data_IF_995883770986
#
_entry.id   IF_995883770986
#
_cell.length_a   1.000
_cell.length_b   1.000
_cell.length_c   1.000
_cell.angle_alpha   90.00
_cell.angle_beta   90.00
_cell.angle_gamma   90.00
#
_symmetry.space_group_name_H-M   'P 1'
#
loop_
_entity.id
_entity.type
_entity.pdbx_description
1 polymer ?
#
# COMPACT_ATOMS: atom_id res chain seq x y z
N UNK A 1 4.56 -6.40 -26.23
CA UNK A 1 3.78 -6.72 -25.48
C UNK A 1 4.88 -5.97 -24.05
N UNK A 2 5.77 -6.92 -24.08
CA UNK A 2 6.58 -6.36 -22.40
C UNK A 2 6.92 -5.64 -22.52
N UNK A 3 7.54 -4.63 -23.25
CA UNK A 3 7.41 -2.72 -22.85
C UNK A 3 6.52 -2.22 -22.09
N UNK A 4 5.07 -2.69 -22.95
CA UNK A 4 4.42 -1.91 -22.21
C UNK A 4 3.56 -2.55 -21.27
N UNK A 5 3.52 -3.90 -20.85
CA UNK A 5 3.04 -4.30 -19.19
C UNK A 5 3.63 -4.08 -18.39
N UNK A 6 4.81 -3.46 -18.28
CA UNK A 6 5.57 -3.04 -16.75
C UNK A 6 5.21 -1.41 -16.49
N UNK A 7 5.06 -0.68 -17.32
CA UNK A 7 4.48 0.64 -18.07
C UNK A 7 2.75 0.54 -17.30
N UNK A 8 2.12 -0.27 -17.92
CA UNK A 8 0.57 -0.71 -17.29
C UNK A 8 0.85 -1.00 -16.39
N UNK A 9 1.44 -2.38 -15.52
CA UNK A 9 1.55 -2.34 -14.12
C UNK A 9 1.91 -1.28 -12.92
N UNK A 10 2.97 -0.12 -13.62
CA UNK A 10 3.21 0.71 -12.90
C UNK A 10 2.16 2.01 -13.00
N UNK A 11 1.80 2.14 -13.38
CA UNK A 11 0.63 3.24 -14.06
C UNK A 11 -1.08 2.83 -12.90
N UNK A 12 -1.23 1.33 -13.58
CA UNK A 12 -2.33 0.67 -12.72
C UNK A 12 -2.07 1.13 -11.25
N UNK A 13 -0.68 0.38 -10.53
CA UNK A 13 -0.60 0.43 -9.35
C UNK A 13 -0.64 1.55 -8.69
N UNK A 14 -0.01 2.81 -9.66
CA UNK A 14 -0.06 3.87 -9.37
C UNK A 14 -1.81 4.68 -8.93
N UNK A 15 -2.83 4.49 -9.85
CA UNK A 15 -4.38 4.77 -9.65
C UNK A 15 -4.64 4.04 -8.69
N UNK A 16 -4.44 2.59 -8.14
CA UNK A 16 -5.11 2.08 -7.24
C UNK A 16 -4.28 2.98 -5.73
N UNK A 17 -3.30 3.34 -5.53
CA UNK A 17 -3.11 4.21 -5.01
C UNK A 17 -2.97 5.44 -4.62
N UNK A 18 -3.97 5.95 -5.45
CA UNK A 18 -4.35 7.20 -5.60
C UNK A 18 -5.75 7.63 -5.45
N UNK A 19 -6.56 6.20 -5.43
CA UNK A 19 -7.67 6.35 -5.45
C UNK A 19 -8.17 6.12 -4.37
N UNK A 20 -7.50 5.26 -3.06
CA UNK A 20 -7.18 4.51 -2.36
C UNK A 20 -7.20 6.14 -1.23
N UNK A 21 -5.89 6.39 -1.54
CA UNK A 21 -5.17 7.45 -0.67
C UNK A 21 -6.47 8.86 -1.18
N UNK A 22 -6.81 9.23 -1.67
CA UNK A 22 -7.93 9.99 -1.95
C UNK A 22 -9.42 10.02 -1.41
N UNK A 23 -9.36 8.91 -1.15
CA UNK A 23 -11.05 8.34 -0.81
C UNK A 23 -10.44 8.09 0.74
N UNK A 24 -9.51 8.48 1.80
CA UNK A 24 -9.34 8.62 2.83
C UNK A 24 -9.15 9.60 3.60
N UNK A 25 -8.69 10.91 2.64
CA UNK A 25 -9.36 11.98 3.22
C UNK A 25 -11.05 12.59 3.56
N UNK A 26 -11.81 11.65 3.43
CA UNK A 26 -13.32 11.62 3.29
C UNK A 26 -13.17 10.96 4.72
N UNK A 27 -14.09 10.79 5.81
CA UNK A 27 -14.24 10.69 7.08
C UNK A 27 -15.47 9.21 6.79
N UNK A 28 -14.96 8.08 7.08
CA UNK A 28 -16.32 7.19 6.94
C UNK A 28 -15.93 6.67 5.17
N UNK A 29 -15.33 7.55 4.74
CA UNK A 29 -15.56 6.79 3.45
C UNK A 29 -14.81 5.19 2.57
N UNK A 30 -13.62 5.03 3.86
CA UNK A 30 -12.53 4.02 3.86
C UNK A 30 -13.34 2.73 4.59
N UNK A 31 -13.39 1.75 4.34
CA UNK A 31 -13.46 0.70 4.72
C UNK A 31 -12.43 0.12 5.72
N UNK A 32 -11.49 0.34 5.23
CA UNK A 32 -10.29 0.45 6.40
C UNK A 32 -9.70 1.11 7.33
N UNK A 33 -10.79 2.06 7.98
CA UNK A 33 -10.36 3.57 8.51
C UNK A 33 -10.05 2.71 10.13
N UNK A 34 -10.84 2.01 10.52
CA UNK A 34 -10.31 1.64 11.49
C UNK A 34 -9.25 0.77 12.34
N UNK A 35 -9.07 -0.17 10.87
CA UNK A 35 -7.85 -1.00 10.79
C UNK A 35 -6.90 0.18 10.69
N UNK A 36 -6.70 0.80 9.77
CA UNK A 36 -5.64 1.69 9.44
C UNK A 36 -5.30 2.52 11.01
N UNK A 37 -6.25 3.13 11.54
CA UNK A 37 -5.84 4.22 12.96
C UNK A 37 -5.39 3.20 14.07
N UNK A 38 -5.80 1.60 14.21
CA UNK A 38 -5.15 0.85 15.31
C UNK A 38 -3.67 0.56 14.95
N UNK A 39 -3.44 -0.02 13.34
CA UNK A 39 -2.31 -0.05 13.13
C UNK A 39 -1.17 1.12 13.11
N UNK A 40 -1.62 2.18 13.14
CA UNK A 40 -1.02 3.60 13.24
C UNK A 40 -0.21 3.84 14.00
N UNK A 41 -1.72 3.68 15.36
CA UNK A 41 -1.47 4.03 16.81
C UNK A 41 -0.53 2.59 17.13
N UNK A 42 -0.62 1.83 16.94
CA UNK A 42 0.23 0.81 17.11
C UNK A 42 1.67 0.85 16.68
N UNK A 43 1.83 0.88 15.58
CA UNK A 43 3.14 0.89 15.04
C UNK A 43 3.90 2.65 15.67
N UNK A 44 3.20 3.43 16.26
CA UNK A 44 3.38 4.69 16.20
C UNK A 44 3.99 4.54 17.84
N UNK A 45 3.53 3.85 18.36
CA UNK A 45 3.37 3.74 20.18
C UNK A 45 2.45 4.72 20.53
N UNK A 46 1.73 5.36 20.24
CA UNK A 46 0.50 6.03 20.37
C UNK A 46 0.51 7.48 19.71
N UNK A 47 1.90 7.47 19.32
CA UNK A 47 2.15 8.83 18.37
C UNK A 47 1.34 9.64 17.74
N UNK A 48 0.78 9.06 16.97
CA UNK A 48 -0.16 9.34 15.51
C UNK A 48 -1.63 8.02 15.85
N UNK A 49 -2.88 9.26 15.88
CA UNK A 49 -3.91 7.98 16.30
C UNK A 49 -5.14 8.65 16.04
N UNK A 50 -6.15 7.93 15.69
CA UNK A 50 -7.46 8.37 15.27
C UNK A 50 -7.23 8.95 13.86
N UNK A 51 -8.13 10.11 13.10
CA UNK A 51 -8.14 10.69 11.71
C UNK A 51 -6.66 10.88 11.47
N UNK A 52 -5.63 11.08 12.68
CA UNK A 52 -3.81 11.70 11.95
C UNK A 52 -3.48 10.70 11.59
N UNK A 53 -3.71 9.16 11.83
CA UNK A 53 -3.61 8.20 11.46
C UNK A 53 -3.82 7.77 9.98
N UNK A 54 -5.50 8.35 10.45
CA UNK A 54 -5.77 8.34 8.37
C UNK A 54 -5.43 9.51 7.27
N UNK A 55 -5.13 10.43 7.67
CA UNK A 55 -4.92 11.59 7.29
C UNK A 55 -3.44 11.23 6.32
N UNK A 56 -2.50 10.68 7.46
CA UNK A 56 -0.84 10.33 7.21
C UNK A 56 -0.92 9.36 6.24
N UNK A 57 -1.99 7.99 6.21
CA UNK A 57 -1.59 7.52 5.30
C UNK A 57 -2.42 7.78 4.11
N UNK A 58 -3.38 8.46 4.01
CA UNK A 58 -4.01 9.35 2.86
C UNK A 58 -2.86 9.84 2.00
N UNK A 59 -2.07 11.17 2.58
CA UNK A 59 -1.20 11.67 2.23
C UNK A 59 0.14 10.70 1.38
N UNK A 60 0.61 9.85 2.55
CA UNK A 60 1.41 8.82 1.50
C UNK A 60 1.33 7.74 0.06
N UNK A 61 -0.27 7.63 0.58
CA UNK A 61 -0.56 7.12 -0.99
C UNK A 61 -0.79 7.41 -1.80
N UNK A 62 -1.13 8.72 -1.39
CA UNK A 62 -1.36 9.93 -2.49
C UNK A 62 -0.13 10.11 -3.35
N UNK A 63 0.92 10.61 -2.49
CA UNK A 63 2.46 10.85 -2.85
C UNK A 63 2.95 9.51 -3.31
N UNK A 64 2.57 8.20 -3.49
CA UNK A 64 3.08 6.89 -4.05
C UNK A 64 2.18 7.11 -5.47
N UNK A 65 1.22 7.23 -5.37
CA UNK A 65 0.51 7.00 -6.48
C UNK A 65 0.89 8.22 -7.30
N UNK A 66 1.00 9.44 -6.98
CA UNK A 66 1.74 10.53 -8.00
C UNK A 66 2.59 9.90 -8.79
N UNK A 67 3.82 9.64 -7.50
CA UNK A 67 5.06 9.66 -8.14
C UNK A 67 5.25 7.67 -9.43
N UNK A 68 4.02 7.19 -8.90
CA UNK A 68 3.97 5.80 -9.75
C UNK A 68 3.27 6.55 -11.30
N UNK A 69 2.35 7.07 -10.74
CA UNK A 69 1.92 7.14 -12.75
C UNK A 69 2.21 8.22 -13.21
N UNK A 70 2.73 9.40 -12.91
CA UNK A 70 4.09 10.68 -13.31
C UNK A 70 5.29 9.88 -13.85
N UNK A 71 5.71 8.70 -13.35
CA UNK A 71 7.30 8.96 -13.01
C UNK A 71 8.26 9.75 -12.46
N UNK A 72 7.90 10.58 -11.81
CA UNK A 72 8.65 11.68 -11.32
C UNK A 72 9.18 11.43 -10.05
N UNK A 73 10.24 11.53 -9.65
CA UNK A 73 11.04 10.59 -8.14
C UNK A 73 10.53 9.47 -8.18
N UNK A 74 10.24 8.51 -9.32
CA UNK A 74 9.61 7.06 -8.81
C UNK A 74 10.48 6.13 -8.41
N UNK A 75 12.09 6.47 -8.21
CA UNK A 75 12.51 5.62 -7.15
C UNK A 75 12.45 5.91 -5.33
N UNK A 76 12.37 7.50 -5.39
CA UNK A 76 12.22 7.93 -4.12
C UNK A 76 10.62 7.26 -3.53
N UNK A 77 9.39 7.35 -4.66
CA UNK A 77 8.14 6.74 -4.58
C UNK A 77 8.00 5.70 -4.29
N UNK A 78 9.07 4.15 -4.81
CA UNK A 78 9.04 3.15 -4.30
C UNK A 78 9.88 3.07 -3.15
N UNK A 79 10.68 3.73 -2.65
CA UNK A 79 10.94 3.33 -0.80
C UNK A 79 9.56 4.05 -0.19
N UNK A 80 9.09 4.83 -0.66
CA UNK A 80 7.80 5.56 0.33
C UNK A 80 6.77 4.26 0.56
N UNK A 81 6.91 3.36 -0.75
CA UNK A 81 5.98 2.17 -1.23
C UNK A 81 6.15 1.26 -0.71
N UNK A 82 7.10 0.87 -0.47
CA UNK A 82 8.08 -0.47 0.21
C UNK A 82 7.51 -0.56 1.78
N UNK A 83 7.54 1.39 2.46
CA UNK A 83 7.35 1.76 3.72
C UNK A 83 6.17 1.21 4.33
N UNK A 84 5.21 1.51 2.97
CA UNK A 84 3.63 1.68 3.54
C UNK A 84 3.79 0.60 2.84
N UNK A 85 4.02 -0.41 2.37
CA UNK A 85 3.29 -1.78 2.36
C UNK A 85 3.74 -2.41 3.30
N UNK A 86 4.93 -2.04 3.90
CA UNK A 86 5.40 -3.05 5.31
C UNK A 86 3.95 -2.45 6.71
N UNK A 87 3.82 -1.31 6.39
CA UNK A 87 3.06 -1.10 7.10
C UNK A 87 1.58 -1.37 6.76
N UNK A 88 0.90 -1.59 5.80
CA UNK A 88 -0.36 -2.25 5.29
C UNK A 88 -0.07 -3.31 5.75
N UNK A 89 1.07 -4.17 5.81
CA UNK A 89 0.56 -5.98 6.20
C UNK A 89 0.98 -5.66 7.69
N UNK A 90 1.56 -4.85 8.38
CA UNK A 90 1.59 -5.46 9.84
C UNK A 90 0.31 -6.09 10.61
N UNK A 91 -0.92 -5.40 10.50
CA UNK A 91 -1.60 -6.21 10.68
C UNK A 91 -2.10 -7.68 10.66
N UNK A 92 -1.36 -8.05 9.78
CA UNK A 92 -1.64 -9.82 9.70
C UNK A 92 -0.68 -10.33 10.48
N UNK A 93 0.66 -9.77 11.04
CA UNK A 93 1.23 -10.53 12.49
C UNK A 93 0.81 -9.45 13.87
N UNK A 94 0.39 -7.97 13.92
CA UNK A 94 -0.17 -7.28 14.85
C UNK A 94 -1.75 -7.51 15.74
N UNK A 95 -2.28 -7.92 14.79
CA UNK A 95 -3.62 -8.32 14.97
C UNK A 95 -4.10 -9.73 14.50
N UNK A 96 -3.41 -10.58 14.42
CA UNK A 96 -3.91 -12.01 13.91
C UNK A 96 -4.81 -12.70 14.18
N UNK A 97 -4.96 -12.21 15.79
CA UNK A 97 -6.26 -13.06 16.22
C UNK A 97 -7.97 -12.15 15.73
N UNK A 98 -7.94 -10.84 15.42
CA UNK A 98 -8.83 -10.06 15.10
C UNK A 98 -8.96 -10.25 13.59
N UNK A 99 -8.03 -10.80 13.05
CA UNK A 99 -8.30 -11.03 11.43
C UNK A 99 -8.35 -12.11 11.19
N UNK A 100 -7.92 -13.54 11.98
CA UNK A 100 -8.32 -14.98 11.38
C UNK A 100 -8.94 -15.44 12.86
N UNK A 101 -10.47 -14.81 13.10
CA UNK A 101 -11.13 -15.30 14.40
C UNK A 101 -11.35 -17.05 13.91
N UNK A 102 -11.35 -17.75 14.57
CA UNK A 102 -11.16 -19.43 14.13
C UNK A 102 -10.87 -19.91 13.20
N UNK A 103 -9.59 -19.21 12.97
CA UNK A 103 -8.47 -19.25 11.81
C UNK A 103 -9.19 -19.20 10.42
N UNK A 104 -10.45 -18.43 9.95
CA UNK A 104 -10.93 -17.92 8.93
C UNK A 104 -10.90 -16.14 8.78
N UNK A 105 -10.78 -16.12 7.42
CA UNK A 105 -10.17 -14.41 7.24
C UNK A 105 -11.50 -13.84 7.34
N UNK A 106 -11.09 -12.96 7.92
CA UNK A 106 -12.16 -11.59 7.47
C UNK A 106 -12.27 -10.74 6.51
N UNK A 107 -12.88 -9.94 6.36
CA UNK A 107 -13.05 -8.99 5.21
C UNK A 107 -11.92 -8.17 5.29
N UNK A 108 -11.41 -7.53 6.35
CA UNK A 108 -10.23 -7.11 6.50
C UNK A 108 -9.22 -7.63 6.10
N UNK A 109 -9.09 -8.58 6.68
CA UNK A 109 -7.87 -9.94 6.24
C UNK A 109 -7.73 -9.94 4.98
N UNK A 110 -8.63 -10.10 4.13
CA UNK A 110 -8.97 -10.32 2.52
C UNK A 110 -8.36 -9.26 1.98
N UNK A 111 -8.81 -7.61 2.24
CA UNK A 111 -8.35 -6.66 2.02
C UNK A 111 -6.91 -6.42 2.12
N UNK A 112 -6.34 -7.01 2.91
CA UNK A 112 -4.80 -7.07 3.25
C UNK A 112 -4.08 -7.83 2.59
N UNK A 113 -4.21 -9.13 2.36
CA UNK A 113 -3.82 -10.20 1.81
C UNK A 113 -3.60 -10.18 0.46
N UNK A 114 -4.88 -9.20 -0.51
CA UNK A 114 -4.55 -9.18 -1.44
C UNK A 114 -3.67 -7.97 -2.31
N UNK A 115 -3.08 -7.08 -1.21
CA UNK A 115 -1.58 -6.60 -1.19
C UNK A 115 -0.61 -7.03 -1.51
N UNK A 116 -0.23 -8.43 -1.20
CA UNK A 116 0.54 -9.48 -1.98
C UNK A 116 0.79 -9.18 -3.47
N UNK A 117 -0.19 -8.88 -3.84
CA UNK A 117 -0.06 -8.96 -5.38
C UNK A 117 0.43 -7.38 -5.98
N UNK A 118 -0.19 -6.11 -4.85
CA UNK A 118 0.81 -5.07 -4.88
C UNK A 118 2.15 -5.12 -4.79
N UNK A 119 2.84 -5.24 -3.75
CA UNK A 119 3.79 -5.86 -3.55
C UNK A 119 5.03 -6.47 -4.18
N UNK A 120 4.17 -7.65 -4.96
CA UNK A 120 5.31 -8.33 -5.88
C UNK A 120 4.52 -7.22 -7.23
N UNK A 121 3.99 -6.17 -7.35
CA UNK A 121 4.14 -5.33 -8.63
C UNK A 121 4.73 -4.66 -8.49
N UNK A 122 5.76 -4.09 -7.08
CA UNK A 122 6.09 -2.69 -6.58
C UNK A 122 7.74 -3.56 -6.89
N UNK A 123 7.91 -4.80 -6.53
CA UNK A 123 8.90 -5.46 -6.98
C UNK A 123 9.68 -5.32 -8.55
N UNK A 124 8.46 -5.74 -9.43
CA UNK A 124 8.46 -5.73 -10.31
C UNK A 124 9.37 -4.85 -11.15
N UNK A 125 8.35 -3.27 -10.65
CA UNK A 125 8.27 -1.98 -11.50
C UNK A 125 9.69 -1.73 -10.43
N UNK A 126 10.29 -2.17 -9.48
CA UNK A 126 11.69 -1.67 -8.46
C UNK A 126 12.73 -1.67 -9.34
N UNK A 127 12.57 -3.10 -9.71
CA UNK A 127 13.60 -4.14 -10.80
C UNK A 127 13.85 -3.20 -12.14
N UNK A 128 13.35 -2.59 -12.68
CA UNK A 128 13.02 -2.10 -13.99
C UNK A 128 13.74 -0.93 -13.28
N UNK A 129 13.07 0.12 -12.59
CA UNK A 129 13.41 1.71 -11.79
C UNK A 129 15.18 1.59 -11.75
N UNK A 130 15.86 0.37 -10.76
CA UNK A 130 17.07 -0.05 -11.04
C UNK A 130 18.04 -0.63 -11.72
N UNK A 131 17.30 -0.94 -12.86
CA UNK A 131 18.35 -1.18 -14.01
C UNK A 131 18.68 -2.81 -14.07
N UNK A 132 17.78 -3.52 -13.41
CA UNK A 132 18.22 -4.76 -13.44
C UNK A 132 17.44 -5.26 -14.46
N UNK A 133 17.75 -6.95 -14.97
CA UNK A 133 17.85 -7.27 -16.02
C UNK A 133 16.79 -8.34 -15.91
N UNK A 134 15.41 -8.43 -16.38
CA UNK A 134 14.42 -9.12 -16.16
C UNK A 134 14.71 -10.30 -17.09
N UNK A 135 15.11 -11.44 -17.04
CA UNK A 135 15.62 -12.66 -17.77
C UNK A 135 14.83 -13.34 -17.91
N UNK A 136 13.75 -13.59 -18.83
CA UNK A 136 13.20 -14.63 -18.80
C UNK A 136 13.79 -16.33 -19.14
N UNK A 137 14.33 -17.19 -17.83
CA UNK A 137 14.80 -18.17 -17.90
C UNK A 137 13.61 -19.54 -18.79
#
# INVERSE_FOLDING_TARGET
MARHSIRVLQTSLGVVFLAFGVLKFFPGASPAEGLVERTVDTLTFGLVSGQGAVVLTAILETVIGLTLVTGVFLRAGLVVLAGALAGIMAPLVLFAGDLFPDGLPTLEAQYVFKDIVLAAAALVIGAKALGARLEAR
#
